data_IF_084357171159
#
_entry.id   IF_084357171159
#
_cell.length_a   1.000
_cell.length_b   1.000
_cell.length_c   1.000
_cell.angle_alpha   90.00
_cell.angle_beta   90.00
_cell.angle_gamma   90.00
#
_symmetry.space_group_name_H-M   'P 1'
#
loop_
_entity.id
_entity.type
_entity.pdbx_description
1 polymer ?
#
# COMPACT_ATOMS: atom_id res chain seq x y z
N UNK A 1 -6.63 -2.10 -14.33
CA UNK A 1 -6.07 -1.53 -13.07
C UNK A 1 -4.37 -1.38 -14.41
N UNK A 2 -3.50 -0.56 -14.53
CA UNK A 2 -1.94 -0.44 -15.19
C UNK A 2 -1.15 0.02 -13.87
N UNK A 3 0.35 -1.04 -14.25
CA UNK A 3 1.17 -0.64 -13.17
C UNK A 3 1.73 0.67 -13.34
N UNK A 4 1.87 1.36 -12.33
CA UNK A 4 3.07 2.75 -12.11
C UNK A 4 3.99 2.22 -10.73
N UNK A 5 5.33 3.18 -11.81
CA UNK A 5 6.18 2.87 -10.45
C UNK A 5 6.41 3.53 -9.56
N UNK A 6 6.22 4.49 -9.81
CA UNK A 6 6.09 6.16 -8.74
C UNK A 6 4.81 5.35 -7.48
N UNK A 7 3.95 4.89 -7.71
CA UNK A 7 2.61 4.16 -6.90
C UNK A 7 3.21 3.15 -6.09
N UNK A 8 4.40 2.06 -7.00
CA UNK A 8 5.25 1.32 -6.16
C UNK A 8 6.26 1.39 -5.29
N UNK A 9 6.94 2.69 -5.52
CA UNK A 9 7.83 3.16 -4.39
C UNK A 9 6.84 3.71 -3.55
N UNK A 10 5.89 4.57 -3.42
CA UNK A 10 5.21 4.91 -2.39
C UNK A 10 4.70 4.14 -1.86
N UNK A 11 4.03 2.40 -2.06
CA UNK A 11 3.98 2.14 -1.43
C UNK A 11 5.24 0.93 -0.62
N UNK A 12 6.09 0.77 -1.19
CA UNK A 12 7.35 0.20 -0.92
C UNK A 12 7.67 1.00 0.32
N UNK A 13 8.02 2.96 0.34
CA UNK A 13 8.04 3.63 1.71
C UNK A 13 7.52 2.74 2.66
N UNK A 14 6.29 2.93 2.34
CA UNK A 14 5.14 2.69 3.19
C UNK A 14 5.60 1.35 4.09
N UNK A 15 5.77 0.38 3.56
CA UNK A 15 6.29 -1.46 3.88
C UNK A 15 7.58 -1.20 4.55
N UNK A 16 8.21 -0.46 4.35
CA UNK A 16 9.67 -0.15 4.72
C UNK A 16 9.32 0.30 6.10
N UNK A 17 8.33 1.54 6.23
CA UNK A 17 8.45 2.41 7.67
C UNK A 17 7.83 1.30 8.13
N UNK A 18 6.85 0.57 8.27
CA UNK A 18 6.09 -0.32 9.08
C UNK A 18 6.66 -1.42 9.81
N UNK A 19 7.53 -1.52 8.82
CA UNK A 19 8.45 -2.71 9.23
C UNK A 19 9.77 -2.45 9.95
N UNK A 20 10.66 -1.52 9.79
CA UNK A 20 11.21 -0.36 10.43
C UNK A 20 11.12 0.57 12.23
N UNK A 21 10.21 0.66 11.84
CA UNK A 21 9.50 1.11 13.28
C UNK A 21 8.22 0.33 13.97
N UNK A 22 8.11 -0.84 13.93
CA UNK A 22 7.01 -1.87 14.21
C UNK A 22 5.74 -1.00 14.38
N UNK A 23 5.28 -0.94 13.46
CA UNK A 23 3.65 -0.47 13.92
C UNK A 23 2.90 -1.06 12.07
N UNK A 24 1.87 -0.58 12.62
CA UNK A 24 0.72 -1.00 11.68
C UNK A 24 -0.53 0.57 11.25
N UNK A 25 -0.02 0.91 10.60
CA UNK A 25 -1.31 2.17 10.52
C UNK A 25 -1.23 2.69 9.25
N UNK A 26 -1.72 3.40 8.08
CA UNK A 26 -1.80 4.42 6.92
C UNK A 26 -1.63 5.51 6.90
N UNK A 27 -0.97 5.53 8.30
CA UNK A 27 0.22 7.04 8.70
C UNK A 27 1.49 6.36 8.98
N UNK A 28 1.65 7.25 8.14
CA UNK A 28 3.43 6.89 8.67
C UNK A 28 4.00 7.17 9.89
N UNK A 29 5.16 7.05 10.34
CA UNK A 29 6.48 7.31 11.25
C UNK A 29 6.14 8.94 11.41
N UNK A 30 6.65 9.65 10.31
CA UNK A 30 6.99 11.21 9.62
C UNK A 30 5.47 11.56 9.95
N UNK A 31 4.00 10.84 9.99
CA UNK A 31 2.65 11.78 10.04
C UNK A 31 2.11 11.66 8.26
N UNK A 32 3.05 11.00 7.60
CA UNK A 32 2.47 11.18 5.97
C UNK A 32 1.36 10.40 5.90
N UNK A 33 0.40 10.66 4.83
CA UNK A 33 -0.60 10.28 4.37
C UNK A 33 0.03 9.36 3.29
N UNK A 34 -0.65 8.53 2.05
CA UNK A 34 -0.75 7.77 1.28
C UNK A 34 -0.86 9.05 0.40
N UNK A 35 -1.39 10.06 0.39
CA UNK A 35 -1.09 11.45 -1.03
C UNK A 35 -0.12 12.11 -0.40
N UNK A 36 0.43 12.66 0.76
CA UNK A 36 1.85 13.03 1.02
C UNK A 36 3.33 12.04 -0.11
N UNK A 37 2.88 10.54 0.62
CA UNK A 37 4.07 9.25 -0.35
C UNK A 37 4.12 9.60 -1.69
N UNK A 38 2.91 9.75 -2.17
CA UNK A 38 2.73 9.22 -3.76
C UNK A 38 2.95 10.84 -4.33
N UNK A 39 2.65 12.06 -4.02
CA UNK A 39 2.67 12.78 -4.46
C UNK A 39 4.49 13.63 -3.81
N UNK A 40 5.13 12.93 -3.04
CA UNK A 40 6.96 12.82 -3.03
C UNK A 40 7.11 12.00 -3.94
N UNK A 41 6.79 11.05 -4.55
CA UNK A 41 6.88 9.59 -5.45
C UNK A 41 7.23 10.83 -7.21
N UNK A 42 6.54 11.92 -7.19
CA UNK A 42 6.27 12.68 -8.35
C UNK A 42 4.79 12.60 -9.21
N UNK A 43 3.74 11.58 -8.31
CA UNK A 43 2.86 11.58 -8.69
C UNK A 43 1.45 12.54 -8.72
N UNK A 44 0.54 12.98 -9.79
CA UNK A 44 -0.13 13.45 -9.73
C UNK A 44 -1.74 12.48 -9.89
N UNK A 45 -2.76 13.17 -8.97
CA UNK A 45 -4.06 12.08 -9.05
C UNK A 45 -4.66 12.84 -8.43
N UNK A 46 -6.14 12.50 -9.27
CA UNK A 46 -7.47 12.80 -9.12
C UNK A 46 -8.16 11.58 -8.21
N UNK A 47 -7.89 10.83 -8.01
CA UNK A 47 -8.07 9.75 -7.12
C UNK A 47 -6.69 8.77 -5.99
N UNK A 48 -6.90 8.47 -5.40
CA UNK A 48 -6.31 7.51 -4.16
C UNK A 48 -6.71 7.02 -3.40
N UNK A 49 -6.13 5.74 -2.89
CA UNK A 49 -6.61 5.16 -2.05
C UNK A 49 -5.37 3.80 -1.71
N UNK A 50 -5.24 2.86 -0.40
CA UNK A 50 -4.44 2.25 -0.13
C UNK A 50 -5.03 1.19 0.53
N UNK A 51 -4.75 0.17 0.72
CA UNK A 51 -4.98 -1.36 1.49
C UNK A 51 -3.15 -1.70 1.70
N UNK A 52 -3.13 -2.65 3.28
CA UNK A 52 -1.84 -3.24 3.57
C UNK A 52 -2.15 -4.26 4.18
N UNK A 53 -1.43 -5.22 4.18
CA UNK A 53 -1.63 -6.42 4.72
C UNK A 53 0.23 -6.97 5.57
N UNK A 54 -0.40 -7.00 6.75
CA UNK A 54 1.07 -7.71 7.54
C UNK A 54 1.24 -8.88 7.80
N UNK A 55 1.89 -9.86 8.33
CA UNK A 55 2.10 -10.93 8.85
C UNK A 55 2.95 -11.37 7.50
N UNK A 56 3.41 -12.74 7.73
CA UNK A 56 3.69 -14.19 6.98
C UNK A 56 2.65 -14.54 5.55
N UNK A 57 3.67 -15.45 4.82
CA UNK A 57 2.51 -15.80 3.61
C UNK A 57 2.81 -15.42 2.44
N UNK A 58 1.98 -15.63 1.32
CA UNK A 58 2.36 -15.00 -0.08
C UNK A 58 1.25 -13.64 -0.45
N UNK A 59 1.90 -12.88 -1.54
CA UNK A 59 0.94 -11.79 -2.33
C UNK A 59 -0.71 -12.83 -2.41
N UNK A 60 -0.99 -13.72 -2.56
CA UNK A 60 -2.12 -14.38 -2.44
C UNK A 60 -2.94 -14.73 -1.35
N UNK A 61 -1.73 -14.53 -0.21
CA UNK A 61 -2.33 -14.34 1.53
C UNK A 61 -3.51 -13.36 1.15
N UNK A 62 -2.20 -11.95 1.15
CA UNK A 62 -2.68 -10.66 1.31
C UNK A 62 -3.83 -10.45 0.42
N UNK A 63 -4.13 -10.71 -0.96
CA UNK A 63 -4.89 -10.58 -1.66
C UNK A 63 -6.63 -11.03 -1.34
N UNK A 64 -6.42 -12.92 -0.68
CA UNK A 64 -7.13 -12.69 -0.48
C UNK A 64 -7.86 -12.40 0.61
N UNK A 65 -7.17 -12.18 2.06
CA UNK A 65 -7.91 -11.53 3.46
C UNK A 65 -8.05 -10.27 2.69
N UNK A 66 -7.66 -9.34 1.49
CA UNK A 66 -8.36 -7.69 0.86
C UNK A 66 -9.88 -8.22 0.97
N UNK A 67 -9.70 -9.46 0.03
CA UNK A 67 -11.22 -9.61 -0.58
C UNK A 67 -11.86 -9.89 0.17
N UNK A 68 -12.28 -10.09 1.41
CA UNK A 68 -12.74 -10.99 2.17
C UNK A 68 -12.97 -9.66 3.40
N UNK A 69 -12.59 -8.61 3.40
CA UNK A 69 -12.53 -7.88 4.24
C UNK A 69 -13.25 -6.37 3.56
N UNK A 70 -14.82 -5.84 3.75
CA UNK A 70 -15.18 -5.31 3.11
C UNK A 70 -14.63 -3.56 2.62
N UNK A 71 -14.39 -3.01 3.33
CA UNK A 71 -13.52 -1.79 2.80
C UNK A 71 -12.62 -1.86 2.00
N UNK A 72 -11.13 -3.14 2.34
CA UNK A 72 -10.57 -3.38 1.43
C UNK A 72 -10.43 -4.09 0.11
N UNK A 73 -12.14 -4.67 -0.12
CA UNK A 73 -12.19 -5.30 -1.49
C UNK A 73 -13.26 -4.08 -2.42
N UNK A 74 -13.15 -3.00 -1.39
CA UNK A 74 -13.81 -1.94 -2.45
C UNK A 74 -13.10 -0.66 -2.60
N UNK A 75 -11.94 -0.50 -2.04
CA UNK A 75 -10.39 -0.70 -2.85
C UNK A 75 -10.21 -1.13 -4.26
N UNK A 76 -9.91 -2.39 -4.18
CA UNK A 76 -9.89 -3.40 -5.08
C UNK A 76 -10.78 -2.90 -5.71
N UNK A 77 -12.04 -3.16 -6.00
CA UNK A 77 -13.04 -3.17 -7.16
C UNK A 77 -13.82 -1.66 -7.58
N UNK A 78 -13.08 -0.78 -6.62
CA UNK A 78 -13.74 0.93 -6.68
C UNK A 78 -13.49 1.30 -8.41
N UNK A 79 -14.36 1.51 -9.08
CA UNK A 79 -14.65 2.08 -10.64
C UNK A 79 -13.33 3.48 -11.07
N UNK A 80 -12.91 3.87 -9.67
CA UNK A 80 -12.34 5.30 -9.38
C UNK A 80 -10.67 5.06 -10.16
N UNK A 81 -10.17 4.29 -9.62
CA UNK A 81 -8.95 3.74 -9.85
C UNK A 81 -8.70 3.11 -11.29
N UNK A 82 -7.62 3.53 -12.07
CA UNK A 82 -6.94 3.23 -13.32
C UNK A 82 -5.27 2.39 -13.24
N UNK A 83 -4.72 2.61 -11.90
CA UNK A 83 -3.78 2.56 -12.07
C UNK A 83 -3.05 1.99 -10.09
N UNK A 84 -1.81 1.28 -10.37
CA UNK A 84 -1.73 1.02 -8.99
C UNK A 84 0.02 0.49 -8.68
N UNK A 85 0.35 0.46 -7.56
CA UNK A 85 1.65 -0.27 -7.33
C UNK A 85 1.68 -1.13 -6.40
N UNK A 86 2.40 -1.88 -6.41
CA UNK A 86 2.59 -2.62 -4.48
C UNK A 86 4.14 -2.66 -4.46
N UNK A 87 3.79 -2.58 -2.80
CA UNK A 87 5.29 -2.40 -2.25
C UNK A 87 5.68 -3.74 -1.13
N UNK A 88 6.43 -4.47 -0.92
CA UNK A 88 6.20 -5.60 -0.06
C UNK A 88 7.55 -5.32 0.42
N UNK A 89 7.73 -5.33 1.68
CA UNK A 89 9.05 -6.02 2.53
C UNK A 89 8.81 -6.97 3.47
N UNK A 90 10.32 -7.93 3.56
CA UNK A 90 10.25 -8.50 4.86
C UNK A 90 11.46 -8.16 5.34
N UNK A 91 10.95 -8.09 6.89
CA UNK A 91 11.90 -8.12 7.76
C UNK A 91 12.00 -9.15 9.29
N UNK A 92 13.06 -10.15 9.14
CA UNK A 92 12.68 -11.14 10.18
C UNK A 92 12.85 -10.24 12.02
N UNK A 93 13.25 -9.28 12.01
CA UNK A 93 13.16 -8.32 13.28
C UNK A 93 12.50 -7.29 13.64
N UNK A 94 10.83 -7.60 12.51
CA UNK A 94 10.10 -6.52 12.89
C UNK A 94 8.94 -7.56 13.38
N UNK A 95 7.69 -6.86 13.85
CA UNK A 95 6.69 -7.64 14.88
C UNK A 95 5.88 -9.00 13.89
N UNK A 96 5.62 -8.26 12.61
CA UNK A 96 4.97 -9.10 11.58
C UNK A 96 6.20 -9.72 10.25
N UNK A 97 6.88 -9.95 10.31
CA UNK A 97 7.80 -10.32 8.80
C UNK A 97 7.58 -9.62 7.87
N UNK A 98 6.25 -9.98 7.43
CA UNK A 98 5.76 -9.18 5.86
C UNK A 98 4.88 -8.33 5.86
N UNK A 99 5.04 -7.40 5.04
CA UNK A 99 4.23 -6.31 5.18
C UNK A 99 3.96 -5.62 3.23
N UNK A 100 2.86 -6.14 3.15
CA UNK A 100 2.11 -5.76 1.89
C UNK A 100 1.78 -4.44 1.91
N UNK A 101 1.86 -3.85 1.10
CA UNK A 101 1.25 -2.61 0.52
C UNK A 101 0.45 -2.10 -0.93
N UNK A 102 -0.49 -2.19 -1.00
CA UNK A 102 -0.96 -1.71 -2.51
C UNK A 102 -1.74 -0.47 -2.33
N UNK A 103 -1.09 0.32 -3.59
CA UNK A 103 -1.54 2.02 -3.92
C UNK A 103 -2.17 1.84 -5.03
N UNK A 104 -3.69 2.33 -4.66
CA UNK A 104 -4.28 2.87 -5.82
C UNK A 104 -4.84 4.31 -6.32
N UNK A 105 -4.54 4.49 -7.77
CA UNK A 105 -4.69 5.47 -8.33
C UNK A 105 -5.68 5.91 -9.48
N UNK A 106 -6.06 6.73 -9.74
CA UNK A 106 -6.43 7.48 -10.62
C UNK A 106 -5.37 8.98 -11.43
N UNK A 107 -4.87 8.73 -12.25
CA UNK A 107 -4.03 10.34 -12.57
C UNK A 107 -4.55 11.31 -12.69
N UNK A 108 -4.53 12.57 -12.59
CA UNK A 108 -4.31 13.34 -12.27
C UNK A 108 -3.76 14.98 -13.03
#
# INVERSE_FOLDING_TARGET
>A
YTVDSRLQAAARVHATDMACNHFTSHTGSDGSSVRDRVERQGYSWSWIGENFFVGGGSAQTAFNWWMNSTPHRANLLSPNYTQFGVGYVYDADSDYGGYFVVVFAKPG
#
